data_IF_092635072411
#
_entry.id   IF_092635072411
#
_cell.length_a   1.000
_cell.length_b   1.000
_cell.length_c   1.000
_cell.angle_alpha   90.00
_cell.angle_beta   90.00
_cell.angle_gamma   90.00
#
_symmetry.space_group_name_H-M   'P 1'
#
loop_
_entity.id
_entity.type
_entity.pdbx_description
1 polymer ?
#
# COMPACT_ATOMS: atom_id res chain seq x y z
N UNK A 1 21.12 3.64 28.86
CA UNK A 1 19.69 4.58 28.02
C UNK A 1 18.52 4.29 28.51
N UNK A 2 18.13 5.34 29.68
CA UNK A 2 16.92 5.17 30.39
C UNK A 2 15.99 5.80 29.03
N UNK A 3 14.99 4.61 29.15
CA UNK A 3 14.07 5.22 28.62
C UNK A 3 13.25 5.81 29.03
N UNK A 4 12.77 7.47 28.13
CA UNK A 4 12.06 8.29 28.08
C UNK A 4 10.49 7.57 28.79
N UNK A 5 10.16 8.00 30.26
CA UNK A 5 8.88 7.48 30.50
C UNK A 5 7.40 7.69 29.31
N UNK A 6 6.64 7.15 29.21
CA UNK A 6 5.65 6.96 28.12
C UNK A 6 4.94 8.47 28.89
N UNK A 7 4.84 9.19 27.51
CA UNK A 7 3.87 10.26 27.40
C UNK A 7 2.37 10.22 28.23
N UNK A 8 2.46 10.98 29.34
CA UNK A 8 0.98 10.58 30.30
C UNK A 8 0.25 11.55 29.55
N UNK A 9 -0.62 11.42 28.99
CA UNK A 9 -1.93 12.02 27.86
C UNK A 9 -2.81 11.29 27.68
N UNK A 10 -3.97 11.38 28.30
CA UNK A 10 -4.92 10.59 28.00
C UNK A 10 -5.01 11.55 26.27
N UNK A 11 -5.09 11.05 25.24
CA UNK A 11 -5.61 11.45 23.94
C UNK A 11 -7.07 12.08 24.33
N UNK A 12 -7.41 12.98 24.18
CA UNK A 12 -8.81 14.26 24.80
C UNK A 12 -9.77 12.86 23.42
N UNK A 13 -10.33 11.77 24.06
CA UNK A 13 -11.47 11.21 23.35
C UNK A 13 -12.37 11.94 22.86
N UNK A 14 -12.56 12.17 21.21
CA UNK A 14 -13.09 13.29 19.84
C UNK A 14 -14.90 13.12 20.84
N UNK A 15 -15.38 14.41 21.11
CA UNK A 15 -16.48 14.30 21.02
C UNK A 15 -17.64 14.85 20.39
N UNK A 16 -16.92 15.55 19.32
CA UNK A 16 -17.73 16.12 18.12
C UNK A 16 -17.38 15.33 16.85
N UNK A 17 -17.93 15.59 15.93
CA UNK A 17 -18.05 14.92 14.78
C UNK A 17 -16.71 15.12 13.83
N UNK A 18 -16.36 16.86 14.32
CA UNK A 18 -15.37 17.31 13.43
C UNK A 18 -14.06 16.53 14.54
N UNK A 19 -13.87 16.71 15.95
CA UNK A 19 -13.20 16.54 16.38
C UNK A 19 -12.52 14.65 15.81
N UNK A 20 -13.48 13.83 16.08
CA UNK A 20 -13.86 12.76 15.32
C UNK A 20 -12.72 12.85 13.79
N UNK A 21 -13.00 13.42 13.28
CA UNK A 21 -12.94 13.69 11.82
C UNK A 21 -11.23 13.83 11.54
N UNK A 22 -10.90 15.25 13.00
CA UNK A 22 -9.54 15.13 12.71
C UNK A 22 -8.71 14.09 13.34
N UNK A 23 -9.34 13.13 14.25
CA UNK A 23 -8.46 12.30 14.58
C UNK A 23 -7.96 10.94 13.51
N UNK A 24 -8.62 11.19 12.32
CA UNK A 24 -8.03 10.29 11.45
C UNK A 24 -6.83 10.74 10.98
N UNK A 25 -6.70 11.76 11.20
CA UNK A 25 -5.24 12.33 10.38
C UNK A 25 -4.07 11.48 10.02
N UNK A 26 -3.35 11.48 11.31
CA UNK A 26 -2.37 10.27 11.58
C UNK A 26 -2.73 9.06 10.71
N UNK A 27 -3.99 8.24 10.58
CA UNK A 27 -4.47 7.03 9.97
C UNK A 27 -4.63 7.45 8.09
N UNK A 28 -4.74 8.39 8.03
CA UNK A 28 -4.87 8.67 6.48
C UNK A 28 -3.93 8.62 5.97
N UNK A 29 -3.44 9.84 6.62
CA UNK A 29 -1.26 9.54 6.24
C UNK A 29 -1.03 8.49 5.90
N UNK A 30 -0.70 7.28 7.01
CA UNK A 30 -0.59 5.91 6.66
C UNK A 30 -1.21 4.86 5.31
N UNK A 31 -2.50 5.15 5.59
CA UNK A 31 -3.30 4.75 4.60
C UNK A 31 -3.10 4.38 3.31
N UNK A 32 -2.52 5.75 2.93
CA UNK A 32 -2.17 5.96 1.83
C UNK A 32 -0.64 5.93 1.64
N UNK A 33 0.18 5.77 2.17
CA UNK A 33 1.24 5.34 2.07
C UNK A 33 1.50 3.19 2.02
N UNK A 34 0.14 3.00 2.32
CA UNK A 34 -0.30 1.49 1.97
C UNK A 34 -0.31 1.08 0.57
N UNK A 35 -0.57 2.58 -0.15
CA UNK A 35 -1.18 2.27 -1.01
C UNK A 35 0.33 2.30 -2.30
N UNK A 36 0.78 1.14 -2.86
CA UNK A 36 2.08 1.49 -3.13
C UNK A 36 1.86 1.60 -4.96
N UNK A 37 2.65 1.32 -5.77
CA UNK A 37 3.04 1.53 -7.15
C UNK A 37 2.41 0.25 -7.53
N UNK A 38 2.74 -1.05 -6.86
CA UNK A 38 2.62 -2.03 -7.27
C UNK A 38 0.75 -2.23 -7.31
N UNK A 39 0.12 -1.55 -6.46
CA UNK A 39 -1.62 -1.94 -6.21
C UNK A 39 -1.93 -1.14 -7.29
N UNK A 40 -1.65 0.25 -7.54
CA UNK A 40 -1.89 0.86 -8.95
C UNK A 40 -1.46 -0.14 -10.49
N UNK A 41 -1.01 -0.42 -10.64
CA UNK A 41 -0.20 -1.33 -11.88
C UNK A 41 -1.78 -2.45 -11.74
N UNK A 42 -2.26 -3.31 -10.75
CA UNK A 42 -2.33 -4.79 -10.31
C UNK A 42 -4.00 -4.38 -10.82
N UNK A 43 -4.30 -3.04 -9.73
CA UNK A 43 -5.59 -2.69 -9.98
C UNK A 43 -6.21 -2.68 -11.67
N UNK A 44 -4.98 -1.89 -11.94
CA UNK A 44 -5.22 -0.96 -13.33
C UNK A 44 -5.20 -1.88 -14.66
N UNK A 45 -4.34 -3.06 -14.32
CA UNK A 45 -4.12 -4.40 -15.34
C UNK A 45 -4.92 -4.82 -15.40
N UNK A 46 -5.66 -5.28 -13.94
CA UNK A 46 -7.29 -5.79 -13.70
C UNK A 46 -8.64 -5.31 -14.85
N UNK A 47 -8.53 -3.72 -14.47
CA UNK A 47 -9.56 -3.20 -15.18
C UNK A 47 -9.46 -3.18 -16.46
N UNK A 48 -8.09 -3.33 -17.23
CA UNK A 48 -8.05 -2.82 -19.01
C UNK A 48 -8.39 -4.20 -18.99
N UNK A 49 -7.84 -5.36 -18.46
CA UNK A 49 -8.30 -6.98 -18.82
C UNK A 49 -9.38 -7.34 -18.66
N UNK A 50 -10.50 -7.25 -17.73
CA UNK A 50 -11.71 -6.90 -16.94
C UNK A 50 -12.48 -6.55 -16.71
N UNK A 51 -12.53 -4.96 -17.64
CA UNK A 51 -13.26 -4.34 -17.01
C UNK A 51 -13.80 -4.01 -15.60
N UNK A 52 -15.01 -4.09 -15.49
CA UNK A 52 -16.03 -4.21 -13.80
C UNK A 52 -15.88 -5.18 -13.36
N UNK A 53 -15.50 -6.48 -14.19
CA UNK A 53 -16.11 -7.88 -13.28
C UNK A 53 -15.26 -8.55 -12.12
N UNK A 54 -14.15 -8.03 -11.93
CA UNK A 54 -13.27 -8.00 -11.13
C UNK A 54 -13.29 -7.28 -9.60
N UNK A 55 -14.39 -6.19 -9.63
CA UNK A 55 -14.67 -4.89 -8.85
C UNK A 55 -14.83 -5.91 -7.03
N UNK A 56 -15.62 -6.91 -7.22
CA UNK A 56 -15.82 -7.32 -5.71
C UNK A 56 -14.72 -8.11 -5.54
N UNK A 57 -13.58 -8.60 -6.09
CA UNK A 57 -12.57 -8.73 -5.27
C UNK A 57 -11.61 -7.33 -4.63
N UNK A 58 -11.78 -6.82 -5.02
CA UNK A 58 -11.26 -5.19 -4.74
C UNK A 58 -12.05 -5.01 -3.53
N UNK A 59 -13.38 -5.16 -2.88
CA UNK A 59 -13.68 -5.10 -2.10
C UNK A 59 -13.33 -6.32 -1.30
N UNK A 60 -13.55 -7.56 -1.61
CA UNK A 60 -12.95 -8.67 -0.69
C UNK A 60 -11.49 -8.00 -0.44
N UNK A 61 -10.69 -7.70 -0.67
CA UNK A 61 -9.08 -7.72 -0.32
C UNK A 61 -8.95 -6.28 0.57
N UNK A 62 -10.01 -5.68 0.17
CA UNK A 62 -10.30 -4.58 1.32
C UNK A 62 -10.49 -4.65 2.42
N UNK A 63 -11.49 -5.67 2.69
CA UNK A 63 -12.11 -6.38 3.63
C UNK A 63 -10.97 -6.82 4.54
N UNK A 64 -10.42 -7.57 3.92
CA UNK A 64 -9.10 -8.56 4.25
C UNK A 64 -8.47 -7.44 5.02
N UNK A 65 -7.85 -6.57 4.18
CA UNK A 65 -7.11 -5.52 5.06
C UNK A 65 -7.41 -5.10 6.01
N UNK A 66 -8.52 -4.43 6.23
CA UNK A 66 -9.41 -3.83 7.36
C UNK A 66 -9.69 -4.55 8.37
N UNK A 67 -9.61 -5.96 8.23
CA UNK A 67 -9.17 -7.38 9.58
C UNK A 67 -8.46 -7.17 9.93
N UNK A 68 -7.41 -7.24 9.08
CA UNK A 68 -5.72 -7.74 9.44
C UNK A 68 -5.26 -6.47 10.20
N UNK A 69 -5.42 -5.07 9.77
CA UNK A 69 -4.98 -4.08 10.14
C UNK A 69 -5.80 -3.78 11.67
N UNK A 70 -6.87 -4.13 11.88
CA UNK A 70 -7.41 -3.92 12.67
C UNK A 70 -7.36 -4.71 14.12
N UNK A 71 -6.42 -6.35 13.42
CA UNK A 71 -5.99 -6.73 14.02
C UNK A 71 -5.04 -7.14 14.61
N UNK A 72 -4.15 -6.31 13.95
CA UNK A 72 -2.75 -5.59 14.26
C UNK A 72 -2.68 -4.80 14.95
N UNK A 73 -3.67 -3.52 14.97
CA UNK A 73 -3.85 -2.20 15.81
C UNK A 73 -4.13 -2.55 17.14
N UNK A 74 -5.36 -3.57 17.34
CA UNK A 74 -5.80 -3.93 18.78
C UNK A 74 -4.58 -4.66 19.52
N UNK A 75 -3.94 -5.80 18.76
CA UNK A 75 -2.70 -6.21 19.09
C UNK A 75 -2.26 -5.00 19.96
N UNK A 76 -1.45 -4.26 18.96
CA UNK A 76 -0.56 -3.28 19.45
C UNK A 76 -0.87 -2.27 20.46
N UNK A 77 -2.15 -1.73 20.41
CA UNK A 77 -3.09 -0.89 21.53
C UNK A 77 -2.98 -1.94 22.77
N UNK A 78 -3.81 -3.50 22.73
CA UNK A 78 -4.17 -3.73 23.96
C UNK A 78 -3.50 -4.82 24.85
N UNK A 79 -2.54 -4.79 23.99
CA UNK A 79 -1.84 -6.24 24.84
C UNK A 79 -0.99 -5.76 25.88
N UNK A 80 -1.56 -6.80 27.10
CA UNK A 80 -0.55 -6.11 28.27
C UNK A 80 0.33 -5.89 28.60
N UNK A 81 1.21 -6.52 28.07
CA UNK A 81 2.70 -6.64 27.81
C UNK A 81 3.38 -5.80 27.25
N UNK A 82 2.72 -4.92 26.76
CA UNK A 82 3.57 -3.88 25.84
C UNK A 82 3.95 -4.33 24.61
N UNK A 83 4.52 -5.72 24.33
CA UNK A 83 5.67 -6.49 23.61
C UNK A 83 4.87 -5.97 22.09
N UNK A 84 5.97 -5.62 21.23
CA UNK A 84 5.45 -5.52 19.71
C UNK A 84 5.28 -6.39 18.94
N UNK A 85 4.49 -6.73 18.23
CA UNK A 85 3.88 -7.62 17.31
C UNK A 85 5.06 -8.81 17.11
N UNK A 86 6.22 -8.32 16.20
CA UNK A 86 7.39 -9.21 15.86
C UNK A 86 7.61 -10.29 17.38
N UNK A 87 7.78 -9.52 18.46
CA UNK A 87 8.19 -10.13 19.66
C UNK A 87 7.14 -11.24 20.12
N UNK A 88 5.79 -11.02 19.94
CA UNK A 88 4.83 -11.54 20.66
C UNK A 88 4.91 -13.27 19.71
N UNK A 89 5.05 -13.20 18.33
CA UNK A 89 4.93 -13.78 17.18
C UNK A 89 6.65 -15.02 17.40
N UNK A 90 7.17 -14.22 18.31
CA UNK A 90 8.41 -15.04 18.43
C UNK A 90 8.50 -15.57 19.77
N UNK A 91 7.43 -15.02 20.53
CA UNK A 91 7.00 -15.84 21.78
C UNK A 91 6.15 -17.25 21.53
N UNK A 92 5.22 -17.28 20.28
CA UNK A 92 4.80 -18.61 20.19
C UNK A 92 5.39 -19.81 19.89
N UNK A 93 6.49 -19.50 18.95
CA UNK A 93 7.26 -20.25 18.56
C UNK A 93 8.83 -19.15 17.94
N UNK A 94 9.75 -19.88 18.29
CA UNK A 94 10.99 -19.28 17.64
C UNK A 94 11.41 -19.75 16.58
N UNK A 95 10.55 -20.88 15.62
CA UNK A 95 10.99 -21.10 14.22
C UNK A 95 10.18 -19.37 13.56
N UNK A 96 9.13 -18.54 14.38
CA UNK A 96 9.17 -17.31 13.30
C UNK A 96 10.13 -16.36 12.96
N UNK A 97 11.11 -16.11 14.17
CA UNK A 97 12.21 -15.82 13.74
C UNK A 97 13.09 -15.46 12.01
N UNK A 98 13.29 -16.59 12.29
CA UNK A 98 13.75 -17.02 10.88
C UNK A 98 12.93 -17.25 9.49
N UNK A 99 11.91 -17.04 9.68
CA UNK A 99 10.91 -17.46 8.46
C UNK A 99 10.37 -15.58 8.56
N UNK A 100 10.32 -14.93 9.46
CA UNK A 100 9.88 -13.28 9.35
C UNK A 100 11.16 -12.71 8.91
N UNK A 101 12.38 -13.76 8.97
CA UNK A 101 13.56 -12.57 8.26
C UNK A 101 13.67 -13.52 6.69
N UNK A 102 13.55 -14.44 6.38
CA UNK A 102 13.61 -14.84 5.18
C UNK A 102 12.50 -14.22 4.73
N UNK A 103 11.30 -14.25 4.95
CA UNK A 103 9.98 -13.53 4.38
C UNK A 103 10.28 -11.72 4.08
N UNK A 104 11.50 -11.48 4.98
CA UNK A 104 11.39 -9.85 5.27
C UNK A 104 12.71 -9.41 3.96
N UNK A 105 13.41 -10.56 3.81
CA UNK A 105 14.73 -10.26 2.99
C UNK A 105 14.32 -10.48 1.44
N UNK A 106 13.39 -11.52 1.32
CA UNK A 106 13.04 -12.00 -0.31
C UNK A 106 11.66 -10.84 -1.03
N UNK A 107 10.58 -10.26 0.54
CA UNK A 107 9.96 -9.19 0.26
C UNK A 107 10.73 -8.02 -0.62
N UNK A 108 11.56 -8.23 0.42
CA UNK A 108 12.57 -6.60 0.51
C UNK A 108 13.47 -6.42 -1.20
N UNK A 109 13.71 -7.81 -1.33
CA UNK A 109 14.22 -7.81 -2.51
C UNK A 109 13.21 -7.86 -4.00
N UNK A 110 12.22 -8.51 -4.01
CA UNK A 110 11.27 -8.40 -4.58
C UNK A 110 10.41 -6.69 -5.30
N UNK A 111 10.57 -6.28 -4.23
CA UNK A 111 10.02 -4.36 -4.28
C UNK A 111 10.87 -4.00 -4.10
N UNK A 112 12.00 -3.89 -3.86
CA UNK A 112 12.99 -3.14 -4.14
C UNK A 112 13.58 -3.43 -5.86
N UNK A 113 13.22 -4.47 -6.45
CA UNK A 113 13.68 -5.04 -7.80
C UNK A 113 12.62 -4.43 -8.82
N UNK A 114 11.03 -4.60 -8.35
CA UNK A 114 10.11 -4.35 -8.88
C UNK A 114 10.34 -2.06 -8.90
N UNK A 115 10.31 -2.12 -7.72
CA UNK A 115 10.07 -0.52 -8.03
C UNK A 115 11.72 0.28 -8.49
N UNK A 116 12.70 -0.56 -8.50
CA UNK A 116 13.75 -0.04 -9.77
C UNK A 116 13.27 -0.15 -10.72
N UNK A 117 13.45 -1.10 -11.16
CA UNK A 117 12.19 -1.18 -12.61
C UNK A 117 11.43 0.07 -13.10
N UNK A 118 10.74 0.08 -12.14
CA UNK A 118 9.55 0.94 -12.36
C UNK A 118 9.59 1.95 -12.63
N UNK A 119 10.44 2.78 -11.29
CA UNK A 119 10.91 4.75 -11.84
C UNK A 119 11.34 4.61 -12.80
N UNK A 120 12.43 3.53 -13.35
CA UNK A 120 12.99 3.51 -14.64
C UNK A 120 12.56 3.54 -16.06
N UNK A 121 11.42 2.76 -15.39
CA UNK A 121 10.47 2.92 -16.66
C UNK A 121 9.95 4.03 -16.56
N UNK A 122 8.91 4.62 -15.93
CA UNK A 122 8.32 5.81 -15.39
C UNK A 122 8.94 7.04 -15.99
N UNK A 123 10.02 7.01 -15.71
CA UNK A 123 10.99 8.15 -16.06
C UNK A 123 11.20 7.84 -17.67
N UNK A 124 11.42 7.14 -18.38
CA UNK A 124 12.09 6.90 -19.87
C UNK A 124 10.88 6.84 -21.02
N UNK A 125 9.48 6.57 -20.16
CA UNK A 125 8.20 7.03 -20.75
C UNK A 125 7.97 8.69 -20.46
N UNK A 126 8.49 8.79 -19.53
CA UNK A 126 7.79 10.41 -19.34
C UNK A 126 8.41 11.36 -20.09
N UNK A 127 9.71 10.90 -20.10
CA UNK A 127 11.01 12.18 -20.92
C UNK A 127 11.04 11.68 -22.15
N UNK A 128 10.85 10.47 -22.84
CA UNK A 128 11.29 10.07 -24.13
C UNK A 128 13.04 9.72 -24.30
N UNK A 129 13.67 10.04 -23.00
CA UNK A 129 15.10 10.22 -22.91
C UNK A 129 15.88 9.18 -22.05
N UNK A 130 17.07 8.55 -22.75
CA UNK A 130 17.99 7.58 -21.86
C UNK A 130 17.10 6.35 -21.91
N UNK A 131 18.35 5.32 -20.85
CA UNK A 131 17.47 3.97 -20.84
C UNK A 131 16.62 4.11 -19.38
N UNK A 132 16.06 3.32 -19.30
CA UNK A 132 15.66 2.80 -18.27
C UNK A 132 16.52 2.29 -17.00
N UNK A 133 17.47 1.44 -17.48
CA UNK A 133 17.92 1.00 -16.14
C UNK A 133 19.05 2.88 -16.00
N UNK A 134 19.52 3.54 -16.68
CA UNK A 134 20.23 4.54 -16.82
C UNK A 134 19.43 5.15 -15.62
N UNK A 135 18.11 5.27 -16.23
CA UNK A 135 17.45 6.11 -14.84
C UNK A 135 17.12 5.82 -13.60
N UNK A 136 17.15 4.28 -13.38
CA UNK A 136 17.03 3.29 -12.64
C UNK A 136 17.89 3.48 -11.47
N UNK A 137 19.29 3.21 -12.09
CA UNK A 137 20.61 3.37 -11.14
C UNK A 137 20.33 4.82 -10.72
N UNK A 138 20.28 6.33 -11.56
CA UNK A 138 20.43 7.67 -11.09
C UNK A 138 19.34 7.58 -9.95
N UNK A 139 18.27 7.30 -9.76
CA UNK A 139 17.42 7.28 -8.44
C UNK A 139 17.42 6.36 -7.21
N UNK A 140 18.34 5.29 -7.77
CA UNK A 140 18.63 4.02 -6.49
C UNK A 140 19.67 4.81 -5.91
N UNK A 141 20.53 5.53 -6.56
CA UNK A 141 21.86 6.74 -6.21
C UNK A 141 21.54 7.33 -5.53
N UNK A 142 20.20 8.47 -5.75
CA UNK A 142 19.89 9.42 -5.30
C UNK A 142 19.10 8.87 -3.80
N UNK A 143 18.36 7.83 -3.45
CA UNK A 143 17.86 6.86 -2.52
C UNK A 143 18.77 6.83 -1.35
N UNK A 144 20.00 6.30 -1.93
CA UNK A 144 21.01 5.59 -1.34
C UNK A 144 21.67 6.75 -0.33
N UNK A 145 22.14 8.18 -0.61
CA UNK A 145 22.54 9.28 -0.40
C UNK A 145 21.76 9.90 0.36
N UNK A 146 19.84 9.29 0.32
CA UNK A 146 19.43 10.59 1.42
C UNK A 146 19.52 9.56 2.69
N UNK A 147 19.20 7.91 2.29
CA UNK A 147 19.55 7.20 3.67
C UNK A 147 20.28 7.68 4.65
N UNK A 148 21.92 7.86 4.07
CA UNK A 148 22.87 8.80 4.92
C UNK A 148 22.54 10.20 5.22
N UNK A 149 21.50 11.35 5.57
CA UNK A 149 21.07 12.43 5.48
C UNK A 149 19.75 12.28 6.38
N UNK A 150 19.96 13.24 7.83
CA UNK A 150 18.43 13.57 8.27
C UNK A 150 17.78 14.11 7.86
N UNK A 151 16.70 13.68 6.60
CA UNK A 151 16.26 14.54 6.00
C UNK A 151 14.74 14.83 5.76
N UNK A 152 14.52 13.03 6.91
CA UNK A 152 12.93 12.75 7.22
C UNK A 152 11.86 14.09 7.13
N UNK A 153 11.71 15.10 7.65
CA UNK A 153 10.74 16.06 7.58
C UNK A 153 10.57 17.00 5.87
N UNK A 154 11.46 16.67 5.65
CA UNK A 154 11.60 17.05 4.39
C UNK A 154 10.98 16.47 2.99
N UNK A 155 11.67 14.88 3.46
CA UNK A 155 11.30 14.05 2.57
C UNK A 155 9.45 13.66 2.40
N UNK A 156 9.45 13.64 4.16
CA UNK A 156 7.81 13.63 4.40
C UNK A 156 6.85 14.31 3.48
N UNK A 157 7.13 15.62 3.36
CA UNK A 157 6.52 16.50 2.49
C UNK A 157 6.74 16.14 1.02
N UNK A 158 7.64 16.18 0.82
CA UNK A 158 7.78 15.86 -0.44
C UNK A 158 6.65 14.42 -0.95
N UNK A 159 6.98 13.64 -0.24
CA UNK A 159 5.84 12.50 -0.64
C UNK A 159 4.68 12.74 -0.21
N UNK A 160 3.62 13.74 0.55
CA UNK A 160 2.60 14.15 0.69
C UNK A 160 2.08 14.82 -0.64
N UNK A 161 3.19 15.95 -1.36
CA UNK A 161 2.90 16.58 -2.36
C UNK A 161 2.52 15.82 -3.32
N UNK A 162 3.57 14.60 -3.60
CA UNK A 162 3.18 13.83 -4.79
C UNK A 162 2.40 12.61 -4.21
N UNK A 163 1.20 12.07 -3.14
CA UNK A 163 0.24 11.42 -3.25
C UNK A 163 -0.88 12.64 -3.45
N UNK A 164 -1.08 13.25 -3.17
CA UNK A 164 -1.71 14.39 -3.37
C UNK A 164 -2.15 14.65 -4.75
N UNK A 165 -0.41 14.94 -5.68
CA UNK A 165 -0.69 14.46 -7.09
C UNK A 165 -1.14 13.63 -7.94
N UNK A 166 -0.57 12.12 -7.14
CA UNK A 166 -1.17 10.93 -7.81
C UNK A 166 -2.63 10.96 -7.15
N UNK A 167 -3.36 11.65 -5.96
CA UNK A 167 -4.91 11.26 -6.13
C UNK A 167 -5.64 12.08 -7.29
N UNK A 168 -5.17 13.26 -7.28
CA UNK A 168 -6.02 13.99 -8.41
C UNK A 168 -6.02 13.73 -10.13
N UNK A 169 -4.65 13.26 -10.18
CA UNK A 169 -4.49 12.38 -11.19
C UNK A 169 -5.14 10.79 -11.64
N UNK A 170 -5.68 10.34 -10.45
CA UNK A 170 -6.47 8.95 -11.29
C UNK A 170 -7.94 9.59 -10.94
N UNK A 171 -8.15 10.65 -10.06
CA UNK A 171 -9.45 10.42 -9.80
C UNK A 171 -10.28 11.44 -10.96
N UNK A 172 -9.01 12.50 -11.43
CA UNK A 172 -9.46 13.06 -12.61
C UNK A 172 -9.53 12.31 -14.10
N UNK A 173 -8.56 11.43 -14.01
CA UNK A 173 -8.40 10.50 -15.52
C UNK A 173 -9.79 9.32 -14.98
N UNK A 174 -10.41 9.18 -13.81
CA UNK A 174 -11.48 8.33 -13.92
C UNK A 174 -12.49 9.31 -14.43
N UNK A 175 -13.12 10.25 -13.76
CA UNK A 175 -13.70 11.69 -14.07
C UNK A 175 -14.13 11.84 -15.57
N UNK A 176 -13.19 11.77 -16.83
CA UNK A 176 -12.56 12.18 -17.77
C UNK A 176 -13.06 11.17 -18.39
N UNK A 177 -12.63 9.76 -18.25
CA UNK A 177 -13.15 8.62 -18.85
C UNK A 177 -14.72 8.49 -18.67
N UNK A 178 -15.58 9.08 -17.68
CA UNK A 178 -17.22 8.82 -17.44
C UNK A 178 -17.74 7.47 -17.20
N UNK A 179 -16.97 6.64 -16.53
CA UNK A 179 -17.31 5.45 -16.09
C UNK A 179 -19.09 5.12 -15.75
N UNK A 180 -19.48 4.19 -16.41
CA UNK A 180 -21.11 3.67 -16.06
C UNK A 180 -21.27 3.56 -14.15
N UNK A 181 -22.26 4.51 -13.92
CA UNK A 181 -22.42 4.05 -12.18
C UNK A 181 -23.19 2.71 -12.09
N UNK A 182 -24.16 2.36 -13.34
CA UNK A 182 -24.52 0.73 -13.30
C UNK A 182 -23.43 0.27 -13.16
N UNK A 183 -22.79 -0.28 -13.74
CA UNK A 183 -20.93 -1.47 -14.44
C UNK A 183 -20.32 -1.45 -13.13
N UNK A 184 -20.12 -0.17 -12.38
CA UNK A 184 -19.34 -0.24 -11.43
C UNK A 184 -20.43 -0.85 -10.06
N UNK A 185 -21.32 -0.28 -9.66
CA UNK A 185 -21.92 -1.26 -9.08
C UNK A 185 -22.37 -3.03 -9.63
N UNK A 186 -22.77 -2.63 -10.42
CA UNK A 186 -22.60 -4.19 -10.97
C UNK A 186 -21.89 -5.17 -10.30
N UNK A 187 -20.09 -4.30 -10.76
CA UNK A 187 -18.97 -5.06 -10.99
C UNK A 187 -18.85 -5.23 -9.12
N UNK A 188 -19.38 -4.66 -8.24
CA UNK A 188 -19.12 -4.60 -6.83
C UNK A 188 -19.85 -5.61 -5.89
N UNK A 189 -20.59 -5.83 -6.79
CA UNK A 189 -22.11 -7.06 -5.89
C UNK A 189 -21.51 -8.83 -6.85
N UNK A 190 -21.73 -8.85 -8.10
CA UNK A 190 -21.87 -9.84 -8.85
C UNK A 190 -20.28 -10.33 -8.50
N UNK A 191 -20.57 -11.44 -7.93
CA UNK A 191 -19.71 -12.79 -7.80
C UNK A 191 -19.07 -13.70 -9.47
N UNK A 192 -18.92 -12.59 -10.40
CA UNK A 192 -18.66 -13.32 -11.61
C UNK A 192 -17.48 -13.35 -11.99
N UNK A 193 -16.51 -15.01 -12.44
CA UNK A 193 -15.43 -14.85 -12.72
C UNK A 193 -15.55 -14.70 -13.81
N UNK A 194 -15.31 -13.62 -14.74
CA UNK A 194 -15.08 -13.56 -16.28
C UNK A 194 -14.51 -14.68 -17.33
N UNK A 195 -14.31 -14.79 -18.43
CA UNK A 195 -13.53 -15.75 -19.55
C UNK A 195 -12.35 -14.68 -19.48
N UNK A 196 -11.61 -15.54 -19.68
CA UNK A 196 -9.78 -14.91 -19.96
C UNK A 196 -9.83 -14.24 -20.87
N UNK A 197 -9.96 -13.14 -20.89
CA UNK A 197 -9.82 -12.01 -22.23
C UNK A 197 -8.24 -11.45 -22.01
N UNK A 198 -7.05 -11.39 -20.57
CA UNK A 198 -6.19 -10.74 -20.72
C UNK A 198 -4.93 -11.70 -20.71
N UNK A 199 -3.84 -11.83 -20.79
CA UNK A 199 -2.35 -12.60 -20.66
C UNK A 199 -2.53 -13.76 -19.47
N UNK A 200 -3.02 -13.39 -18.44
CA UNK A 200 -3.68 -14.01 -17.00
C UNK A 200 -4.51 -14.49 -17.11
N UNK A 201 -5.10 -15.58 -16.16
CA UNK A 201 -6.20 -16.13 -15.84
C UNK A 201 -7.41 -15.30 -14.79
N UNK A 202 -8.40 -15.03 -14.96
CA UNK A 202 -8.92 -14.03 -14.08
C UNK A 202 -9.11 -14.39 -12.50
N UNK A 203 -8.81 -15.82 -12.37
CA UNK A 203 -8.52 -16.57 -11.10
C UNK A 203 -7.14 -15.72 -10.45
N UNK A 204 -5.92 -16.06 -11.20
CA UNK A 204 -4.88 -15.41 -11.03
C UNK A 204 -4.49 -14.15 -10.78
N UNK A 205 -5.66 -13.34 -11.37
CA UNK A 205 -5.45 -11.78 -11.30
C UNK A 205 -5.93 -11.02 -10.01
N UNK A 206 -7.17 -12.25 -9.70
CA UNK A 206 -7.96 -12.45 -8.52
C UNK A 206 -7.31 -12.13 -7.32
N UNK A 207 -6.24 -13.21 -7.22
CA UNK A 207 -5.67 -14.25 -5.68
C UNK A 207 -4.26 -12.75 -6.02
N UNK A 208 -3.76 -12.38 -7.27
CA UNK A 208 -3.06 -11.44 -6.84
C UNK A 208 -3.66 -9.76 -6.31
N UNK A 209 -4.37 -9.50 -6.85
CA UNK A 209 -5.44 -8.16 -6.60
C UNK A 209 -5.45 -8.09 -4.43
N UNK A 210 -6.19 -9.62 -4.04
CA UNK A 210 -5.79 -9.79 -2.68
C UNK A 210 -4.44 -10.02 -2.05
N UNK A 211 -3.68 -10.94 -2.68
CA UNK A 211 -2.56 -10.79 -2.38
C UNK A 211 -1.54 -9.56 -2.07
N UNK A 212 -1.92 -8.70 -3.46
CA UNK A 212 -0.64 -7.39 -2.93
C UNK A 212 -1.35 -6.80 -1.60
N UNK A 213 -2.88 -6.39 -1.68
CA UNK A 213 -3.77 -5.66 -0.61
C UNK A 213 -3.35 -6.21 0.63
N UNK A 214 -3.29 -7.80 0.53
CA UNK A 214 -3.29 -7.96 2.21
C UNK A 214 -1.11 -8.02 2.51
N UNK A 215 -0.48 -8.28 1.62
CA UNK A 215 0.99 -7.84 1.54
C UNK A 215 1.67 -6.53 1.61
N UNK A 216 1.16 -5.70 1.13
CA UNK A 216 1.79 -3.98 0.89
C UNK A 216 1.12 -3.71 2.45
N UNK A 217 0.87 -4.06 3.93
CA UNK A 217 0.76 -4.24 5.28
C UNK A 217 1.78 -3.86 5.78
#
# INVERSE_FOLDING_TARGET
MTAAPPPSGDTPIPRTFFEYLRSFGPGLVVVLTWLGAGDIVEMGTAGADFGYSLMWVLVLAVGMRWVMVSVIARYQLCNPRGEHLLDGLCRIHRAYAPLLLIAAVLMGHLYGSYMTRGIGEACRNATGIGSVWGWALAWNGIALLLVFRPAFQRIEVVFKILLLLLSIAFVGTAVMVGPSPAGILRGLVSLEIPEKTGHYGPLLVAMGMIGAVGGSL
#
